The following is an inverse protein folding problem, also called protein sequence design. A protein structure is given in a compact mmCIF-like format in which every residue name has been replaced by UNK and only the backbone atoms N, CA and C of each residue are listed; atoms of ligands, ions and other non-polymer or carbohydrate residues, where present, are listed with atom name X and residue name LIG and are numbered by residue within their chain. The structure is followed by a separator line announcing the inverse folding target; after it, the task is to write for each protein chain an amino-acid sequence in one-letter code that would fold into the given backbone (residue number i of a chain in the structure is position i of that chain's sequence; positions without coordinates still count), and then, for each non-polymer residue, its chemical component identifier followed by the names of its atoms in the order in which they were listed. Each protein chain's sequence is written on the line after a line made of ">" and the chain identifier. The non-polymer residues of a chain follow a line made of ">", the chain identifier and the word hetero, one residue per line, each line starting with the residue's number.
data_IF_769927426633
#
_entry.id   IF_769927426633
#
_cell.length_a   1.000
_cell.length_b   1.000
_cell.length_c   1.000
_cell.angle_alpha   90.00
_cell.angle_beta   90.00
_cell.angle_gamma   90.00
#
_symmetry.space_group_name_H-M   'P 1'
#
loop_
_entity.id
_entity.type
_entity.pdbx_description
1 polymer ?
#
# COMPACT_ATOMS: atom_id res chain seq x y z
N UNK A 1 -37.05 -28.18 -29.62
CA UNK A 1 -36.00 -27.03 -29.79
C UNK A 1 -35.82 -27.28 -28.40
N UNK A 2 -34.60 -27.38 -27.96
CA UNK A 2 -33.52 -27.45 -26.64
C UNK A 2 -33.25 -25.71 -26.61
N UNK A 3 -33.38 -24.57 -25.85
CA UNK A 3 -32.87 -23.78 -25.78
C UNK A 3 -31.86 -23.48 -24.31
N UNK A 4 -30.26 -23.73 -24.94
CA UNK A 4 -29.70 -23.60 -24.02
C UNK A 4 -29.56 -22.09 -23.38
N UNK A 5 -29.33 -21.76 -22.36
CA UNK A 5 -29.39 -21.13 -21.46
C UNK A 5 -27.77 -20.62 -21.24
N UNK A 6 -27.18 -19.82 -21.83
CA UNK A 6 -25.74 -19.87 -21.43
C UNK A 6 -25.89 -18.58 -20.49
N UNK A 7 -25.19 -19.28 -18.91
CA UNK A 7 -25.08 -18.24 -17.81
C UNK A 7 -23.63 -17.93 -18.23
N UNK A 8 -23.35 -16.58 -18.15
CA UNK A 8 -22.24 -15.66 -18.35
C UNK A 8 -22.17 -15.17 -16.72
N UNK A 9 -21.17 -16.42 -16.43
CA UNK A 9 -20.67 -15.90 -14.96
C UNK A 9 -19.45 -15.06 -15.18
N UNK A 10 -19.85 -13.34 -14.51
CA UNK A 10 -19.41 -12.33 -14.65
C UNK A 10 -18.01 -12.42 -13.58
N UNK A 11 -16.88 -12.63 -13.85
CA UNK A 11 -15.96 -12.42 -12.74
C UNK A 11 -15.94 -10.64 -12.09
N UNK A 12 -16.55 -11.37 -10.97
CA UNK A 12 -16.13 -9.46 -10.10
C UNK A 12 -15.18 -9.27 -10.03
N UNK A 13 -15.00 -8.21 -10.54
CA UNK A 13 -13.40 -7.17 -10.15
C UNK A 13 -13.17 -7.04 -8.80
N UNK A 14 -12.42 -7.45 -8.23
CA UNK A 14 -11.75 -7.02 -7.22
C UNK A 14 -11.94 -5.94 -6.78
N UNK A 15 -12.58 -5.50 -5.76
CA UNK A 15 -12.88 -4.15 -5.20
C UNK A 15 -11.57 -3.64 -4.24
N UNK A 16 -10.92 -2.56 -4.80
CA UNK A 16 -9.90 -2.29 -4.30
C UNK A 16 -10.28 -1.38 -2.66
N UNK A 17 -9.43 -1.74 -1.80
CA UNK A 17 -9.89 -1.46 -0.67
C UNK A 17 -8.99 -0.32 -0.02
N UNK A 18 -9.64 0.56 0.01
CA UNK A 18 -9.06 2.09 0.80
C UNK A 18 -8.56 1.72 2.40
N UNK A 19 -7.84 2.46 2.39
CA UNK A 19 -7.15 2.14 4.03
C UNK A 19 -8.36 3.31 5.11
N UNK A 20 -9.08 2.53 6.11
CA UNK A 20 -9.83 3.10 6.75
C UNK A 20 -9.06 4.11 8.32
N UNK A 21 -9.68 4.72 8.74
CA UNK A 21 -9.03 5.44 10.32
C UNK A 21 -8.41 4.15 11.32
N UNK A 22 -7.45 3.67 11.23
CA UNK A 22 -7.54 2.54 12.36
C UNK A 22 -7.61 3.65 14.03
N UNK A 23 -8.96 3.08 14.34
CA UNK A 23 -9.70 3.68 15.70
C UNK A 23 -9.07 2.89 16.68
N UNK A 24 -7.93 1.54 16.81
CA UNK A 24 -7.26 0.98 17.60
C UNK A 24 -6.20 0.27 17.37
N UNK A 25 -5.26 0.37 17.89
CA UNK A 25 -4.25 -0.45 17.55
C UNK A 25 -3.50 -1.03 18.59
N UNK A 26 -3.33 -2.35 17.83
CA UNK A 26 -2.44 -3.61 18.79
C UNK A 26 -1.28 -3.49 18.48
N UNK A 27 -0.92 -4.45 19.58
CA UNK A 27 0.82 -4.39 19.52
C UNK A 27 0.79 -5.93 19.05
N UNK A 28 1.78 -5.86 17.88
CA UNK A 28 2.40 -7.20 16.96
C UNK A 28 2.60 -7.68 18.49
N UNK A 29 2.50 -9.66 17.99
CA UNK A 29 2.77 -10.40 19.13
C UNK A 29 4.24 -10.55 18.93
N UNK A 30 5.03 -10.33 17.88
CA UNK A 30 6.38 -10.65 17.89
C UNK A 30 7.13 -9.31 17.91
N UNK A 31 7.13 -8.60 17.56
CA UNK A 31 7.69 -7.15 17.51
C UNK A 31 7.42 -6.33 18.40
N UNK A 32 6.25 -6.11 18.80
CA UNK A 32 5.59 -5.35 19.91
C UNK A 32 5.57 -3.58 19.18
N UNK A 33 5.31 -4.01 18.05
CA UNK A 33 5.08 -2.57 17.22
C UNK A 33 3.59 -2.64 16.73
N UNK A 34 2.98 -1.16 16.31
CA UNK A 34 2.06 -1.03 16.26
C UNK A 34 1.55 -2.10 14.69
N UNK A 35 0.13 -2.91 14.86
CA UNK A 35 -0.94 -3.52 13.80
C UNK A 35 -1.99 -2.77 13.60
N UNK A 36 -2.62 -2.47 12.88
CA UNK A 36 -1.93 -2.87 11.42
C UNK A 36 -0.96 -1.59 11.36
N UNK A 37 -0.01 -1.84 10.10
CA UNK A 37 1.23 -0.88 9.68
C UNK A 37 1.62 -1.02 8.32
N UNK A 38 1.76 0.12 7.90
CA UNK A 38 3.09 0.46 6.76
C UNK A 38 4.26 0.02 6.88
N UNK A 39 4.54 -0.45 5.89
CA UNK A 39 6.47 -0.77 5.52
C UNK A 39 6.35 -0.76 4.08
N UNK A 40 7.61 -0.73 3.62
CA UNK A 40 7.88 -1.22 2.34
C UNK A 40 8.57 -2.45 1.79
N UNK A 41 8.85 -2.84 0.63
CA UNK A 41 9.13 -4.12 0.46
C UNK A 41 10.58 -3.70 -0.17
N UNK A 42 11.39 -4.22 1.03
CA UNK A 42 13.27 -4.07 0.48
C UNK A 42 13.60 -4.56 -1.02
N UNK A 43 12.99 -5.92 -0.79
CA UNK A 43 13.66 -7.29 -2.01
C UNK A 43 13.15 -6.63 -3.49
N UNK A 44 13.84 -7.32 -4.34
CA UNK A 44 13.71 -6.78 -5.72
C UNK A 44 12.98 -7.81 -6.30
N UNK A 45 12.55 -9.31 -5.38
CA UNK A 45 11.97 -10.20 -5.38
C UNK A 45 11.12 -10.95 -3.96
N UNK A 46 9.92 -10.87 -3.94
CA UNK A 46 9.58 -11.27 -2.86
C UNK A 46 8.63 -12.18 -3.13
N UNK A 47 8.31 -13.63 -2.05
CA UNK A 47 7.30 -14.67 -2.73
C UNK A 47 6.22 -13.80 -1.16
N UNK A 48 4.79 -13.69 -1.46
CA UNK A 48 3.84 -14.19 -1.00
C UNK A 48 3.45 -15.33 -0.43
N UNK A 49 3.35 -16.29 0.42
CA UNK A 49 3.24 -17.38 0.68
C UNK A 49 1.43 -17.79 1.11
N UNK A 50 1.01 -18.93 1.36
CA UNK A 50 -0.46 -18.85 1.95
C UNK A 50 -0.80 -18.85 3.23
N UNK A 51 0.76 -18.79 3.95
CA UNK A 51 0.64 -19.38 5.31
C UNK A 51 2.50 -18.69 5.93
N UNK A 52 2.71 -18.71 7.28
CA UNK A 52 4.05 -18.39 7.95
C UNK A 52 4.89 -19.26 7.77
N UNK A 53 5.25 -20.06 6.63
CA UNK A 53 6.39 -20.83 6.25
C UNK A 53 6.86 -21.34 4.89
N UNK A 54 7.82 -21.59 4.76
CA UNK A 54 8.82 -22.04 3.94
C UNK A 54 7.74 -22.89 2.71
N UNK A 55 7.56 -23.81 3.99
CA UNK A 55 6.65 -25.15 3.24
C UNK A 55 5.35 -24.99 2.58
N UNK A 56 4.92 -23.89 3.03
CA UNK A 56 3.40 -23.43 2.17
C UNK A 56 4.04 -22.74 1.36
N UNK A 57 3.00 -22.78 0.33
CA UNK A 57 2.64 -22.61 -1.48
C UNK A 57 3.17 -21.13 -1.77
N UNK A 58 3.62 -20.95 -2.50
CA UNK A 58 3.45 -19.09 -3.04
C UNK A 58 2.27 -18.93 -3.85
N UNK A 59 1.79 -17.43 -3.27
CA UNK A 59 0.79 -17.00 -3.88
C UNK A 59 0.46 -15.94 -4.91
N UNK A 60 1.84 -15.15 -4.44
CA UNK A 60 1.97 -14.42 -5.29
C UNK A 60 3.97 -13.89 -5.46
N UNK A 61 4.04 -13.22 -6.44
CA UNK A 61 5.44 -12.71 -6.64
C UNK A 61 5.55 -11.20 -7.00
N UNK A 62 6.06 -10.44 -5.82
CA UNK A 62 6.13 -9.35 -6.17
C UNK A 62 7.87 -8.67 -6.47
N UNK A 63 7.96 -8.10 -7.60
CA UNK A 63 9.58 -8.08 -8.33
C UNK A 63 9.81 -6.31 -8.24
N UNK A 64 8.86 -5.66 -7.61
CA UNK A 64 9.41 -4.15 -7.38
C UNK A 64 9.57 -3.96 -6.16
N UNK A 65 10.71 -3.27 -5.57
CA UNK A 65 10.88 -2.90 -4.45
C UNK A 65 10.49 -1.41 -3.82
N UNK A 66 10.58 -1.06 -2.93
CA UNK A 66 9.47 -0.05 -2.54
C UNK A 66 7.75 0.07 -2.36
N UNK A 67 7.24 -0.94 -2.68
CA UNK A 67 6.01 -1.57 -3.12
C UNK A 67 5.67 -1.00 -1.00
N UNK A 68 4.60 -0.43 -0.91
CA UNK A 68 3.94 -0.02 0.26
C UNK A 68 3.12 -1.68 0.60
N UNK A 69 3.11 -2.57 1.24
CA UNK A 69 2.70 -3.46 1.96
C UNK A 69 2.16 -3.17 3.71
N UNK A 70 0.56 -2.96 3.74
CA UNK A 70 0.23 -3.34 5.49
C UNK A 70 0.36 -4.88 6.08
N UNK A 71 1.17 -4.53 7.26
CA UNK A 71 1.35 -5.76 8.02
C UNK A 71 0.31 -5.49 8.72
N UNK A 72 -0.72 -6.28 8.83
CA UNK A 72 -2.12 -7.16 9.35
C UNK A 72 -1.93 -7.80 10.60
N UNK A 73 -0.64 -8.79 10.90
CA UNK A 73 -0.40 -9.99 11.60
C UNK A 73 1.11 -10.55 11.92
N UNK A 74 1.45 -11.23 12.94
CA UNK A 74 2.55 -11.35 13.19
C UNK A 74 3.16 -12.63 13.52
N UNK A 75 3.65 -14.34 12.93
CA UNK A 75 3.99 -15.21 13.28
C UNK A 75 5.72 -15.57 13.16
N UNK A 76 6.40 -15.42 14.54
CA UNK A 76 7.78 -15.71 14.79
C UNK A 76 8.43 -14.76 13.59
N UNK A 77 9.34 -14.95 12.69
CA UNK A 77 9.70 -14.15 11.42
C UNK A 77 8.97 -14.06 10.63
N UNK A 78 7.80 -14.18 10.15
CA UNK A 78 6.78 -13.88 9.09
C UNK A 78 5.80 -12.79 9.48
N UNK A 79 5.07 -12.43 8.34
CA UNK A 79 4.79 -10.98 8.65
C UNK A 79 3.54 -11.01 7.97
N UNK A 80 1.78 -11.16 8.07
CA UNK A 80 0.87 -11.13 7.00
C UNK A 80 0.86 -9.72 6.43
N UNK A 81 1.11 -10.01 5.35
CA UNK A 81 0.87 -8.67 4.43
C UNK A 81 -0.49 -8.60 3.93
N UNK A 82 -0.93 -6.89 3.86
CA UNK A 82 -2.06 -6.80 2.41
C UNK A 82 -1.51 -6.00 1.36
N UNK A 83 -1.55 -5.90 0.04
CA UNK A 83 -1.97 -5.27 -0.87
C UNK A 83 -2.30 -4.14 -1.00
N UNK A 84 -2.41 -3.57 -1.75
CA UNK A 84 -2.96 -1.75 -2.39
C UNK A 84 -4.48 -3.10 -3.30
N UNK A 85 -4.37 -3.83 -3.16
CA UNK A 85 -5.74 -4.87 -4.08
C UNK A 85 -6.51 -5.44 -3.15
N UNK A 86 -5.85 -5.61 -1.53
CA UNK A 86 -6.39 -6.34 -0.71
C UNK A 86 -5.76 -7.62 -0.80
N UNK A 87 -4.76 -7.98 -1.58
CA UNK A 87 -4.72 -9.33 -1.78
C UNK A 87 -3.56 -9.50 0.02
N UNK A 88 -3.94 -10.68 0.64
CA UNK A 88 -3.38 -11.15 1.69
C UNK A 88 -2.32 -12.44 1.91
N UNK A 89 -1.45 -12.44 2.43
CA UNK A 89 -0.78 -13.63 2.68
C UNK A 89 0.77 -13.15 3.19
N UNK A 90 1.21 -14.13 3.18
CA UNK A 90 2.82 -14.01 4.19
C UNK A 90 3.87 -14.02 3.59
N UNK A 91 4.84 -13.29 4.28
CA UNK A 91 6.48 -12.63 3.58
C UNK A 91 6.95 -13.18 4.85
N UNK A 92 8.35 -13.19 5.11
CA UNK A 92 9.02 -13.01 5.68
C UNK A 92 9.30 -11.42 6.18
N UNK A 93 10.15 -11.23 7.53
CA UNK A 93 10.27 -10.02 7.94
C UNK A 93 11.89 -9.26 7.18
N UNK A 94 12.31 -10.31 6.83
CA UNK A 94 13.62 -9.56 6.44
C UNK A 94 13.27 -9.21 5.35
N UNK A 95 12.30 -9.55 4.01
CA UNK A 95 11.67 -8.91 2.84
C UNK A 95 11.55 -7.65 2.99
N UNK A 96 11.23 -7.04 4.36
CA UNK A 96 10.38 -5.72 4.37
C UNK A 96 11.09 -4.86 5.42
N UNK A 97 10.72 -3.79 4.95
CA UNK A 97 11.38 -2.85 5.74
C UNK A 97 10.73 -1.20 6.10
N UNK A 98 11.04 -0.61 7.03
CA UNK A 98 10.40 0.34 8.01
C UNK A 98 10.63 1.70 7.07
N UNK A 99 10.80 1.51 6.26
CA UNK A 99 11.22 2.83 4.96
C UNK A 99 9.60 2.92 4.84
N UNK A 100 8.46 4.56 4.84
CA UNK A 100 7.78 4.81 4.59
C UNK A 100 7.26 5.09 3.20
N UNK A 101 6.51 3.98 2.38
CA UNK A 101 6.21 4.26 1.21
C UNK A 101 4.95 4.32 1.01
N UNK A 102 4.40 4.66 -0.22
CA UNK A 102 2.71 4.77 -0.48
C UNK A 102 2.63 5.06 -2.36
N UNK A 103 1.59 3.91 -2.53
CA UNK A 103 1.46 4.62 -3.91
C UNK A 103 0.04 5.26 -3.97
N UNK A 104 0.40 6.52 -5.20
CA UNK A 104 -1.46 6.99 -5.98
C UNK A 104 -2.11 6.21 -5.68
N UNK A 105 -3.43 6.12 -4.83
CA UNK A 105 -4.39 5.27 -4.33
C UNK A 105 -5.07 4.79 -5.84
N UNK A 106 -5.23 3.23 -5.86
CA UNK A 106 -5.11 2.82 -7.27
C UNK A 106 -7.17 2.70 -7.46
N UNK A 107 -7.84 3.24 -6.74
CA UNK A 107 -8.98 3.34 -7.15
C UNK A 107 -9.96 4.96 -7.37
N UNK A 108 -8.43 5.80 -7.68
CA UNK A 108 -8.77 6.99 -8.21
C UNK A 108 -9.10 6.50 -9.88
N UNK A 109 -9.78 7.75 -10.05
CA UNK A 109 -10.31 7.74 -11.84
C UNK A 109 -9.80 8.76 -12.28
N UNK A 110 -9.11 9.70 -11.74
CA UNK A 110 -8.05 10.51 -11.83
C UNK A 110 -6.59 10.93 -11.48
N UNK A 111 -6.08 11.68 -12.15
CA UNK A 111 -4.35 11.56 -11.86
C UNK A 111 -4.45 12.85 -10.13
N UNK A 112 -3.61 12.32 -9.46
CA UNK A 112 -3.40 13.01 -8.28
C UNK A 112 -2.37 14.20 -8.84
N UNK A 113 -2.64 15.44 -7.65
CA UNK A 113 -2.16 16.90 -7.96
C UNK A 113 -0.90 16.50 -7.08
N UNK A 114 0.59 16.90 -7.48
CA UNK A 114 1.52 16.88 -6.50
C UNK A 114 1.42 18.83 -6.73
N UNK A 115 1.95 18.89 -5.40
CA UNK A 115 1.43 21.03 -4.80
C UNK A 115 3.11 21.04 -4.67
N UNK A 116 3.29 22.63 -4.97
CA UNK A 116 4.61 22.45 -3.96
C UNK A 116 4.28 23.20 -2.40
N UNK A 117 3.46 23.23 -1.97
CA UNK A 117 3.58 23.28 -1.10
C UNK A 117 2.18 22.79 -0.33
N UNK A 118 1.54 22.17 1.20
CA UNK A 118 0.98 21.82 1.66
C UNK A 118 -0.97 22.63 1.43
N UNK A 119 -0.71 22.81 0.24
CA UNK A 119 -2.01 23.52 0.19
C UNK A 119 -2.61 23.94 -1.07
N UNK A 120 -4.09 23.61 -1.66
CA UNK A 120 -4.82 23.51 -2.73
C UNK A 120 -4.33 24.42 -3.81
N UNK A 121 -4.35 25.50 -3.30
CA UNK A 121 -4.15 26.88 -4.32
C UNK A 121 -2.31 26.84 -4.99
N UNK A 122 -1.73 25.78 -4.48
CA UNK A 122 -0.09 26.00 -4.34
C UNK A 122 0.07 26.02 -5.64
N UNK A 123 1.39 25.92 -6.51
CA UNK A 123 1.80 25.70 -7.78
C UNK A 123 1.51 24.34 -8.16
N UNK A 124 1.14 23.51 -9.31
CA UNK A 124 1.23 22.24 -9.24
C UNK A 124 2.80 21.89 -9.95
N UNK A 125 3.51 20.98 -9.18
CA UNK A 125 4.40 20.46 -9.86
C UNK A 125 4.50 19.41 -10.64
N UNK A 126 3.38 18.39 -10.65
CA UNK A 126 3.06 17.30 -11.31
C UNK A 126 1.60 16.91 -11.18
N UNK A 127 1.32 16.02 -12.31
CA UNK A 127 0.06 15.05 -12.10
C UNK A 127 0.56 13.78 -12.26
N UNK A 128 0.01 12.50 -10.97
CA UNK A 128 0.05 11.70 -10.88
C UNK A 128 -0.63 10.64 -11.21
N UNK A 129 -0.65 9.80 -12.01
CA UNK A 129 -1.64 8.35 -12.49
C UNK A 129 -1.71 7.63 -11.45
N UNK A 130 -2.84 6.98 -10.91
CA UNK A 130 -2.85 5.75 -10.30
C UNK A 130 -1.76 5.13 -9.68
N UNK A 131 -1.74 4.32 -8.67
CA UNK A 131 -0.42 3.17 -8.71
C UNK A 131 1.36 3.98 -8.82
N UNK A 132 1.35 5.19 -9.20
CA UNK A 132 2.81 5.88 -9.00
C UNK A 132 3.17 5.79 -7.75
N UNK A 133 4.49 5.40 -7.78
CA UNK A 133 5.23 4.81 -6.34
C UNK A 133 6.08 5.82 -5.37
N UNK A 134 5.53 5.99 -4.71
CA UNK A 134 5.89 7.80 -3.72
C UNK A 134 6.65 7.06 -2.63
N UNK A 135 7.96 7.76 -2.37
CA UNK A 135 8.79 8.00 -0.91
C UNK A 135 7.88 8.52 -0.05
N UNK A 136 7.37 8.28 0.90
CA UNK A 136 7.02 9.00 2.03
C UNK A 136 7.85 9.64 2.72
N UNK A 137 7.86 11.33 3.45
CA UNK A 137 9.23 11.69 4.15
C UNK A 137 8.20 12.25 5.51
N UNK A 138 7.43 12.40 5.42
CA UNK A 138 6.03 13.35 6.62
C UNK A 138 4.97 13.20 6.26
N UNK A 139 3.97 12.90 6.94
CA UNK A 139 2.24 13.00 6.80
C UNK A 139 1.66 13.75 7.86
N UNK A 140 1.23 15.03 8.09
CA UNK A 140 0.25 15.88 8.91
C UNK A 140 -1.06 15.52 9.16
N UNK A 141 -1.49 14.49 9.20
CA UNK A 141 -3.39 14.31 8.77
C UNK A 141 -3.86 14.45 7.66
N UNK A 142 -3.17 15.63 6.68
CA UNK A 142 -3.88 15.94 5.24
C UNK A 142 -2.91 16.05 4.20
N UNK A 143 -1.81 16.44 4.75
CA UNK A 143 -1.12 16.37 3.67
C UNK A 143 0.03 15.19 3.82
N UNK A 144 0.67 14.81 2.62
CA UNK A 144 2.02 13.98 2.76
C UNK A 144 3.14 14.66 1.66
N UNK A 145 4.05 15.15 2.27
CA UNK A 145 5.74 15.61 1.77
C UNK A 145 5.87 14.24 1.49
N UNK A 146 6.28 14.03 -0.16
CA UNK A 146 7.05 12.62 -0.68
C UNK A 146 7.54 13.31 -1.83
N UNK A 147 8.17 12.08 -2.46
CA UNK A 147 9.06 11.84 -3.35
C UNK A 147 8.34 10.89 -4.65
N UNK A 148 8.63 11.40 -5.71
CA UNK A 148 8.40 10.56 -6.85
C UNK A 148 9.56 9.37 -6.73
N UNK A 149 9.44 8.03 -6.91
CA UNK A 149 10.15 7.06 -7.15
C UNK A 149 10.76 7.05 -8.53
N UNK A 150 11.91 7.24 -8.63
CA UNK A 150 12.79 7.41 -9.92
C UNK A 150 12.91 8.64 -10.97
N UNK A 151 12.11 9.60 -10.33
CA UNK A 151 12.25 10.59 -11.12
C UNK A 151 12.85 11.73 -9.65
N UNK A 152 12.84 12.76 -10.20
CA UNK A 152 13.10 14.18 -9.76
C UNK A 152 12.63 15.44 -8.99
N UNK A 153 11.09 14.79 -8.64
CA UNK A 153 10.04 15.52 -8.58
C UNK A 153 9.67 14.96 -6.98
N UNK A 154 9.46 16.13 -6.31
CA UNK A 154 9.28 15.99 -4.96
C UNK A 154 8.23 17.47 -4.19
N UNK A 155 7.29 17.39 -3.90
CA UNK A 155 6.02 17.92 -2.95
C UNK A 155 5.61 17.33 -2.08
N UNK A 156 3.90 17.93 -2.29
CA UNK A 156 2.89 17.75 -1.20
C UNK A 156 1.61 17.09 -1.89
N UNK A 157 1.04 15.70 -1.55
CA UNK A 157 -0.12 15.08 -2.30
C UNK A 157 -0.96 15.16 -0.85
N UNK A 158 -1.95 15.43 -1.24
CA UNK A 158 -3.36 14.88 -0.10
C UNK A 158 -3.21 13.23 0.29
N UNK A 159 -3.00 13.35 1.75
CA UNK A 159 -2.92 11.60 2.22
C UNK A 159 -4.13 10.99 2.00
N UNK A 160 -5.40 11.06 1.88
CA UNK A 160 -6.70 10.75 1.35
C UNK A 160 -6.68 10.11 -0.60
N UNK A 161 -5.28 10.70 -1.11
CA UNK A 161 -5.11 10.16 -2.07
C UNK A 161 -3.94 8.99 -2.21
N UNK A 162 -3.32 8.45 -0.97
CA UNK A 162 -2.78 7.78 -1.07
C UNK A 162 -3.35 6.03 -0.30
N UNK A 163 -1.97 4.72 -0.98
CA UNK A 163 -2.03 3.87 -0.30
C UNK A 163 -0.80 3.79 0.67
N UNK A 164 -0.53 3.57 1.65
CA UNK A 164 0.59 3.35 2.33
C UNK A 164 0.77 4.72 3.67
N UNK A 165 -0.57 5.29 3.64
CA UNK A 165 -1.01 6.48 5.02
C UNK A 165 -1.89 6.21 5.35
N UNK A 166 -2.53 6.09 6.41
CA UNK A 166 -3.55 6.29 7.10
C UNK A 166 -4.24 7.42 7.32
N UNK A 167 -5.79 7.61 6.77
CA UNK A 167 -6.11 8.71 7.04
C UNK A 167 -5.86 9.35 8.71
N UNK A 168 -5.79 10.91 8.64
CA UNK A 168 -5.17 11.58 9.94
C UNK A 168 -3.49 11.02 10.58
N UNK A 169 -3.02 10.14 9.76
CA UNK A 169 -1.72 9.73 10.20
C UNK A 169 -1.01 11.03 10.66
N UNK A 170 0.30 11.19 11.58
CA UNK A 170 0.92 12.17 11.38
C UNK A 170 2.38 11.49 11.72
N UNK A 171 3.21 12.00 11.26
CA UNK A 171 4.66 11.27 11.17
C UNK A 171 5.60 12.54 10.39
N UNK A 172 7.01 12.35 11.16
CA UNK A 172 8.14 13.13 10.50
C UNK A 172 9.35 12.09 10.14
#
# INVERSE_FOLDING_TARGET
>A
LVLSVLSSAALATPIPIQPVAVTAWNKGRETGLPIPRYVSLKAHKARMRVGPSTIYPTKWIYMKPGLSLEIIDEYGHWRQVRDDTGTTGWMHGALLSGLRSAVVAPWLKTNAMLHSSPETTASLIAELQPRVLLLLRSCTGKWCSVSVRDQAASGYIRQNLLWGAYPGEMFR
#
